data_IF_878355895674
#
_entry.id   IF_878355895674
#
_cell.length_a   1.000
_cell.length_b   1.000
_cell.length_c   1.000
_cell.angle_alpha   90.00
_cell.angle_beta   90.00
_cell.angle_gamma   90.00
#
_symmetry.space_group_name_H-M   'P 1'
#
loop_
_entity.id
_entity.type
_entity.pdbx_description
1 polymer ?
#
# COMPACT_ATOMS: atom_id res chain seq x y z
N UNK A 1 9.66 24.94 55.58
CA UNK A 1 8.32 24.51 54.67
C UNK A 1 8.70 23.85 53.53
N UNK A 2 9.16 22.85 52.64
CA UNK A 2 9.68 22.40 51.52
C UNK A 2 8.61 21.76 50.89
N UNK A 3 8.08 22.13 49.83
CA UNK A 3 7.76 20.88 49.39
C UNK A 3 7.96 20.67 48.26
N UNK A 4 7.97 19.07 48.34
CA UNK A 4 8.33 18.44 47.26
C UNK A 4 7.45 18.13 45.74
N UNK A 5 7.85 18.47 45.29
CA UNK A 5 7.26 18.12 43.44
C UNK A 5 7.75 17.01 43.20
N UNK A 6 6.55 16.02 43.36
CA UNK A 6 6.60 14.70 42.72
C UNK A 6 6.07 14.63 41.34
N UNK A 7 7.37 14.86 40.11
CA UNK A 7 6.97 14.92 38.73
C UNK A 7 6.82 13.39 38.53
N UNK A 8 5.87 12.67 38.47
CA UNK A 8 5.20 11.66 38.07
C UNK A 8 5.35 11.59 36.11
N UNK A 9 6.70 10.99 35.90
CA UNK A 9 7.15 11.05 34.62
C UNK A 9 6.18 9.73 34.26
N UNK A 10 5.02 9.60 33.67
CA UNK A 10 4.26 8.51 32.92
C UNK A 10 5.22 7.77 32.22
N UNK A 11 5.72 6.52 32.35
CA UNK A 11 6.64 5.72 31.26
C UNK A 11 5.50 5.60 30.44
N UNK A 12 5.43 5.93 29.04
CA UNK A 12 4.34 5.78 28.01
C UNK A 12 5.34 4.80 27.67
N UNK A 13 4.62 3.01 27.68
CA UNK A 13 4.93 2.19 27.23
C UNK A 13 5.09 2.13 25.77
N UNK A 14 6.29 1.97 25.21
CA UNK A 14 6.71 2.09 23.90
C UNK A 14 5.34 1.38 23.19
N UNK A 15 4.92 2.43 22.15
CA UNK A 15 4.07 1.57 21.19
C UNK A 15 4.38 0.82 20.63
N UNK A 16 3.34 -0.54 20.34
CA UNK A 16 4.08 -1.68 19.43
C UNK A 16 4.01 -1.35 18.25
N UNK A 17 5.17 -2.14 17.78
CA UNK A 17 5.27 -1.59 16.10
C UNK A 17 4.30 -2.00 15.50
N UNK A 18 3.83 -1.38 14.43
CA UNK A 18 3.01 -1.77 13.65
C UNK A 18 3.36 -3.28 12.83
N UNK A 19 3.01 -4.04 12.53
CA UNK A 19 4.01 -5.04 11.85
C UNK A 19 3.65 -5.17 10.53
N UNK A 20 2.80 -4.51 9.69
CA UNK A 20 3.04 -3.84 8.52
C UNK A 20 4.05 -3.55 8.49
N UNK A 21 4.06 -1.70 8.84
CA UNK A 21 5.57 -1.07 8.59
C UNK A 21 6.94 -1.82 8.71
N UNK A 22 6.91 -2.69 9.83
CA UNK A 22 7.93 -3.76 10.33
C UNK A 22 8.29 -4.32 9.32
N UNK A 23 7.31 -5.30 8.43
CA UNK A 23 6.89 -6.02 7.56
C UNK A 23 7.54 -5.15 5.78
N UNK A 24 7.17 -4.04 5.75
CA UNK A 24 7.52 -3.41 5.00
C UNK A 24 9.45 -2.71 5.10
N UNK A 25 10.04 -1.91 6.47
CA UNK A 25 10.77 -2.16 6.86
C UNK A 25 11.75 -2.98 5.84
N UNK A 26 11.29 -4.46 6.56
CA UNK A 26 12.33 -5.63 6.40
C UNK A 26 12.75 -6.35 5.03
N UNK A 27 11.19 -5.69 4.46
CA UNK A 27 11.62 -5.95 2.67
C UNK A 27 12.52 -5.02 2.35
N UNK A 28 12.38 -3.46 2.86
CA UNK A 28 13.53 -2.25 1.89
C UNK A 28 14.42 -2.62 2.64
N UNK A 29 14.78 -3.63 3.29
CA UNK A 29 16.18 -3.74 4.02
C UNK A 29 16.33 -4.81 3.90
N UNK A 30 16.04 -5.57 3.18
CA UNK A 30 16.18 -6.97 2.66
C UNK A 30 16.52 -8.42 4.21
N UNK A 31 15.82 -7.63 5.03
CA UNK A 31 16.39 -8.13 6.67
C UNK A 31 15.46 -9.55 6.72
N UNK A 32 15.81 -10.51 6.08
CA UNK A 32 14.85 -12.04 6.56
C UNK A 32 14.29 -12.20 8.38
N UNK A 33 15.47 -11.69 8.70
CA UNK A 33 15.18 -11.82 10.72
C UNK A 33 14.30 -10.89 11.11
N UNK A 34 14.40 -9.69 10.65
CA UNK A 34 13.14 -8.94 10.72
C UNK A 34 11.83 -8.77 10.51
N UNK A 35 11.92 -9.49 9.53
CA UNK A 35 10.67 -9.93 8.31
C UNK A 35 9.80 -10.79 9.32
N UNK A 36 10.85 -12.02 9.70
CA UNK A 36 10.30 -13.01 10.81
C UNK A 36 10.26 -12.20 12.20
N UNK A 37 10.18 -11.43 12.51
CA UNK A 37 10.25 -10.73 14.08
C UNK A 37 8.89 -9.82 13.43
N UNK A 38 8.26 -9.49 12.45
CA UNK A 38 6.76 -9.16 12.46
C UNK A 38 5.77 -10.21 12.54
N UNK A 39 6.38 -11.32 12.72
CA UNK A 39 5.15 -12.48 13.19
C UNK A 39 5.24 -12.98 14.56
N UNK A 40 4.54 -13.40 15.45
CA UNK A 40 4.52 -13.92 16.64
C UNK A 40 4.98 -15.86 15.86
N UNK A 41 5.83 -16.24 17.58
CA UNK A 41 6.94 -17.15 17.65
C UNK A 41 5.81 -18.58 17.13
N UNK A 42 4.62 -18.74 17.04
CA UNK A 42 3.77 -19.72 16.36
C UNK A 42 3.17 -19.28 15.19
N UNK A 43 3.26 -18.67 14.66
CA UNK A 43 2.62 -17.79 13.00
C UNK A 43 1.93 -19.09 12.02
N UNK A 44 1.47 -18.81 11.41
CA UNK A 44 0.62 -19.81 10.54
C UNK A 44 0.78 -19.12 9.24
N UNK A 45 2.19 -18.98 8.11
CA UNK A 45 2.18 -18.21 7.14
C UNK A 45 1.69 -19.13 5.55
N UNK A 46 0.40 -18.88 5.01
CA UNK A 46 0.27 -19.34 3.95
C UNK A 46 0.73 -18.54 2.83
N UNK A 47 0.89 -19.58 1.51
CA UNK A 47 1.35 -18.71 0.01
C UNK A 47 0.35 -19.07 -0.68
N UNK A 48 -0.87 -19.07 -1.16
CA UNK A 48 -1.49 -19.54 -2.46
C UNK A 48 -1.53 -19.08 -3.60
N UNK A 49 -0.60 -19.58 -4.71
CA UNK A 49 -0.62 -19.01 -5.53
C UNK A 49 -1.17 -20.48 -6.83
N UNK A 50 -1.60 -19.62 -7.65
CA UNK A 50 -2.63 -20.14 -8.85
C UNK A 50 -2.15 -20.79 -9.48
N UNK A 51 -2.39 -22.48 -9.55
CA UNK A 51 -1.83 -23.60 -9.90
C UNK A 51 -0.54 -23.85 -9.46
N UNK A 52 -0.14 -23.47 -8.32
CA UNK A 52 1.02 -24.05 -7.26
C UNK A 52 0.27 -24.83 -6.40
N UNK A 53 1.04 -25.84 -5.84
CA UNK A 53 1.00 -26.42 -4.20
C UNK A 53 1.01 -25.19 -3.57
N UNK A 54 -0.20 -25.34 -1.88
CA UNK A 54 0.30 -24.24 -1.19
C UNK A 54 1.72 -24.53 -0.52
N UNK A 55 2.21 -23.17 -0.29
CA UNK A 55 3.28 -23.27 0.67
C UNK A 55 2.59 -22.79 2.54
N UNK A 56 2.72 -23.67 3.33
CA UNK A 56 2.80 -23.91 4.12
C UNK A 56 3.93 -23.42 5.50
N UNK A 57 4.41 -22.39 6.14
CA UNK A 57 5.54 -22.18 6.99
C UNK A 57 4.80 -21.80 7.89
N UNK A 58 5.49 -22.78 9.50
CA UNK A 58 5.16 -22.60 11.16
C UNK A 58 6.52 -22.47 11.44
N UNK A 59 5.89 -21.29 12.57
CA UNK A 59 7.39 -21.17 13.27
C UNK A 59 8.32 -19.83 12.62
N UNK A 60 8.98 -18.89 13.73
CA UNK A 60 10.12 -17.93 13.09
C UNK A 60 11.43 -18.21 12.38
N UNK A 61 11.98 -19.60 12.87
CA UNK A 61 12.83 -20.02 11.85
C UNK A 61 12.53 -20.55 10.71
N UNK A 62 11.08 -21.06 10.26
CA UNK A 62 10.88 -21.43 8.06
C UNK A 62 10.49 -20.37 7.92
N UNK A 63 9.63 -19.18 8.35
CA UNK A 63 9.34 -17.69 8.03
C UNK A 63 10.86 -17.57 7.61
N UNK A 64 11.73 -17.06 8.31
CA UNK A 64 12.96 -16.14 8.37
C UNK A 64 13.48 -17.14 7.04
N UNK A 65 13.73 -18.35 6.83
CA UNK A 65 14.24 -18.76 5.58
C UNK A 65 13.57 -18.76 4.19
N UNK A 66 12.02 -18.41 4.32
CA UNK A 66 11.54 -18.57 3.58
C UNK A 66 11.66 -16.64 2.99
N UNK A 67 12.00 -15.88 3.99
CA UNK A 67 12.20 -14.32 3.64
C UNK A 67 13.96 -14.52 2.99
N UNK A 68 14.30 -15.54 3.65
CA UNK A 68 15.75 -15.36 3.15
C UNK A 68 15.91 -16.03 1.68
N UNK A 69 15.32 -16.48 1.32
CA UNK A 69 15.05 -17.00 -0.14
C UNK A 69 14.65 -16.43 -0.73
N UNK A 70 13.40 -15.74 -0.75
CA UNK A 70 12.85 -14.71 -1.44
C UNK A 70 13.82 -13.50 -1.87
N UNK A 71 14.34 -13.12 -0.53
CA UNK A 71 15.51 -11.85 -0.23
C UNK A 71 16.91 -12.09 -1.73
N UNK A 72 17.11 -13.59 -1.49
CA UNK A 72 18.40 -14.08 -2.15
C UNK A 72 17.78 -14.25 -3.61
N UNK A 73 16.86 -14.29 -4.00
CA UNK A 73 16.45 -14.35 -5.40
C UNK A 73 16.37 -12.93 -5.79
N UNK A 74 16.41 -11.94 -5.16
CA UNK A 74 16.16 -10.51 -6.02
C UNK A 74 17.46 -9.83 -6.45
N UNK A 75 17.60 -9.37 -7.10
CA UNK A 75 18.65 -8.08 -7.16
C UNK A 75 18.83 -7.62 -6.15
N UNK A 76 20.17 -7.31 -5.62
CA UNK A 76 20.33 -6.49 -4.93
C UNK A 76 20.38 -5.16 -5.17
N UNK A 77 20.71 -4.67 -6.10
CA UNK A 77 21.07 -3.54 -6.87
C UNK A 77 19.56 -2.20 -6.37
N UNK A 78 18.79 -3.39 -6.90
CA UNK A 78 17.55 -2.82 -7.22
C UNK A 78 16.79 -2.23 -5.74
N UNK A 79 16.41 -1.04 -5.81
CA UNK A 79 15.26 -0.96 -4.33
C UNK A 79 13.92 -1.86 -3.97
N UNK A 80 14.21 -2.31 -3.62
CA UNK A 80 12.49 -3.24 -3.09
C UNK A 80 11.90 -2.59 -1.70
N UNK A 81 10.30 -2.21 -2.11
CA UNK A 81 9.11 -1.60 -1.33
C UNK A 81 8.08 -2.39 -1.53
N UNK A 82 7.22 -2.69 -0.29
CA UNK A 82 6.37 -3.41 0.06
C UNK A 82 5.37 -2.48 0.25
N UNK A 83 4.16 -2.39 -0.28
CA UNK A 83 3.28 -1.42 0.19
C UNK A 83 1.74 -2.23 0.25
N UNK A 84 0.66 -1.55 0.93
CA UNK A 84 -0.49 -2.11 1.78
C UNK A 84 -1.85 -1.14 1.30
N UNK A 85 -2.90 -1.53 1.22
CA UNK A 85 -4.03 -1.26 0.65
C UNK A 85 -4.84 -1.58 1.97
N UNK A 86 -5.19 -1.33 2.89
CA UNK A 86 -5.88 -2.22 4.19
C UNK A 86 -7.43 -1.69 3.57
N UNK A 87 -8.77 -3.10 2.94
CA UNK A 87 -9.45 -2.86 2.52
C UNK A 87 -10.70 -3.21 4.26
N UNK A 88 -10.06 -3.99 4.99
CA UNK A 88 -10.74 -4.57 6.03
C UNK A 88 -10.24 -4.57 6.83
N UNK A 89 -11.18 -3.74 8.80
CA UNK A 89 -10.60 -4.55 9.52
C UNK A 89 -11.27 -4.69 11.20
N UNK A 90 -11.48 -5.97 11.41
CA UNK A 90 -12.32 -6.45 11.99
C UNK A 90 -11.76 -6.99 13.03
N UNK A 91 -11.96 -6.48 14.34
CA UNK A 91 -11.22 -6.65 15.54
C UNK A 91 -8.97 -7.04 15.17
N UNK A 92 -8.54 -8.44 15.77
CA UNK A 92 -7.62 -8.58 15.34
C UNK A 92 -7.46 -9.20 13.81
N UNK A 93 -8.85 -9.29 12.67
CA UNK A 93 -8.40 -9.80 11.68
C UNK A 93 -8.32 -8.53 10.94
N UNK A 94 -7.46 -8.58 9.70
CA UNK A 94 -7.27 -7.42 8.62
C UNK A 94 -7.29 -7.63 7.38
N UNK A 95 -7.80 -7.58 6.37
CA UNK A 95 -7.36 -7.84 5.07
C UNK A 95 -7.70 -6.79 4.12
N UNK A 96 -6.91 -6.52 2.94
CA UNK A 96 -5.88 -6.21 1.91
C UNK A 96 -5.52 -6.76 1.04
N UNK A 97 -4.96 -5.92 0.38
CA UNK A 97 -3.97 -5.79 -0.91
C UNK A 97 -2.07 -5.78 -0.66
N UNK A 98 -1.50 -5.90 -0.99
CA UNK A 98 0.10 -5.52 -1.36
C UNK A 98 0.19 -5.55 -2.53
N UNK A 99 1.51 -4.39 -2.93
CA UNK A 99 2.19 -4.41 -4.18
C UNK A 99 3.67 -4.42 -3.57
N UNK A 100 4.77 -5.27 -4.05
CA UNK A 100 5.81 -5.53 -3.99
C UNK A 100 6.45 -4.72 -5.55
N UNK A 101 6.90 -4.30 -5.27
CA UNK A 101 8.08 -3.78 -5.89
C UNK A 101 9.75 -3.44 -5.96
N UNK A 102 9.95 -4.54 -6.77
CA UNK A 102 11.45 -5.19 -6.90
C UNK A 102 11.93 -3.86 -8.49
N UNK A 103 12.60 -2.96 -7.97
CA UNK A 103 13.20 -2.11 -9.39
C UNK A 103 12.20 -1.63 -10.00
N UNK A 104 12.94 -1.27 -11.10
CA UNK A 104 11.77 0.19 -12.41
C UNK A 104 11.17 -0.87 -12.85
N UNK A 105 10.52 -2.31 -12.81
CA UNK A 105 9.62 -2.55 -13.82
C UNK A 105 9.33 -3.97 -13.14
N UNK A 106 9.21 -4.69 -12.19
CA UNK A 106 8.74 -5.66 -11.63
C UNK A 106 8.03 -5.63 -10.33
N UNK A 107 6.62 -5.54 -10.58
CA UNK A 107 5.54 -5.53 -9.44
C UNK A 107 4.69 -6.55 -9.35
N UNK A 108 5.03 -7.53 -8.11
CA UNK A 108 4.01 -8.24 -7.90
C UNK A 108 2.82 -8.32 -7.00
N UNK A 109 1.51 -8.77 -7.04
CA UNK A 109 0.93 -8.10 -6.70
C UNK A 109 -0.60 -9.27 -5.67
N UNK A 110 -0.64 -8.80 -4.23
CA UNK A 110 -1.36 -9.98 -3.97
C UNK A 110 -2.35 -9.49 -2.89
N UNK A 111 -3.57 -10.51 -2.92
CA UNK A 111 -4.40 -10.33 -1.50
C UNK A 111 -3.77 -10.78 -0.05
N UNK A 112 -4.24 -10.19 0.49
CA UNK A 112 -3.86 -11.35 2.44
C UNK A 112 -4.88 -11.13 3.16
N UNK A 113 -5.10 -12.00 4.11
CA UNK A 113 -5.44 -12.23 5.10
C UNK A 113 -5.07 -12.14 6.35
N UNK A 114 -4.54 -11.21 7.40
CA UNK A 114 -3.64 -11.37 8.78
C UNK A 114 -4.71 -11.03 9.54
N UNK A 115 -3.95 -11.92 10.50
CA UNK A 115 -4.44 -11.75 12.05
C UNK A 115 -3.04 -11.23 12.95
N UNK A 116 -3.72 -10.27 13.88
CA UNK A 116 -2.89 -9.39 14.51
C UNK A 116 -2.94 -9.85 16.32
N UNK A 117 -1.96 -10.19 16.45
CA UNK A 117 -1.99 -10.41 18.07
C UNK A 117 -1.42 -9.64 19.08
N UNK A 118 -1.89 -9.69 20.47
CA UNK A 118 -1.81 -8.65 21.63
C UNK A 118 -0.42 -8.03 21.64
N UNK A 119 0.59 -9.14 20.84
CA UNK A 119 1.78 -8.58 20.95
C UNK A 119 2.31 -7.84 19.94
N UNK A 120 1.01 -7.55 19.39
CA UNK A 120 1.42 -6.73 18.10
C UNK A 120 1.90 -7.02 16.69
N UNK A 121 2.03 -8.68 16.44
CA UNK A 121 2.46 -9.40 15.73
C UNK A 121 1.87 -10.01 14.59
N UNK A 122 1.92 -10.49 13.78
CA UNK A 122 1.26 -11.54 12.50
C UNK A 122 1.23 -13.01 13.63
N UNK A 123 -0.11 -13.51 13.93
CA UNK A 123 -0.28 -14.82 14.10
C UNK A 123 -0.72 -15.54 13.40
N UNK A 124 -1.39 -14.64 12.13
CA UNK A 124 -1.81 -15.57 11.23
C UNK A 124 -1.44 -14.77 10.01
N UNK A 125 -0.95 -15.02 8.49
CA UNK A 125 -0.95 -14.45 7.58
C UNK A 125 -1.14 -15.67 6.36
N UNK A 126 -2.54 -15.22 4.90
CA UNK A 126 -2.27 -15.72 4.20
C UNK A 126 -2.67 -14.68 2.65
N UNK A 127 -1.07 -15.13 1.81
CA UNK A 127 -1.57 -14.44 0.92
C UNK A 127 -1.67 -15.08 -0.19
N UNK A 128 -2.34 -14.53 -1.23
CA UNK A 128 -3.16 -14.84 -2.62
C UNK A 128 -2.89 -14.35 -3.61
N UNK A 129 -2.32 -14.75 -4.85
CA UNK A 129 -2.11 -13.85 -6.08
C UNK A 129 -3.29 -12.86 -5.94
N UNK A 130 -3.38 -11.63 -6.58
CA UNK A 130 -3.76 -10.31 -6.98
C UNK A 130 -3.23 -10.10 -8.34
N UNK A 131 -4.22 -8.58 -9.13
CA UNK A 131 -3.65 -8.43 -10.21
C UNK A 131 -3.29 -6.83 -10.15
N UNK A 132 -2.68 -6.27 -10.82
CA UNK A 132 -2.77 -5.01 -10.86
C UNK A 132 -4.22 -3.84 -10.31
N UNK A 133 -5.02 -4.24 -11.38
CA UNK A 133 -6.00 -3.61 -11.18
C UNK A 133 -6.91 -3.61 -9.69
N UNK A 134 -6.71 -5.49 -8.99
CA UNK A 134 -7.18 -5.26 -7.93
C UNK A 134 -6.68 -4.49 -6.85
N UNK A 135 -5.70 -4.01 -6.96
CA UNK A 135 -4.53 -3.40 -5.75
C UNK A 135 -5.12 -1.98 -5.97
N UNK A 136 -4.73 -1.38 -7.34
CA UNK A 136 -5.44 0.19 -7.58
C UNK A 136 -7.52 0.74 -7.75
N UNK A 137 -7.55 -0.64 -8.21
CA UNK A 137 -8.61 0.23 -7.80
C UNK A 137 -9.49 -0.28 -6.46
N UNK A 138 -8.80 -0.72 -5.61
CA UNK A 138 -9.33 -0.99 -4.35
C UNK A 138 -9.33 0.30 -3.78
N UNK A 139 -10.73 0.50 -2.90
CA UNK A 139 -10.77 1.73 -1.65
C UNK A 139 -9.60 1.67 -0.68
N UNK A 140 -9.55 3.19 -0.53
CA UNK A 140 -8.56 3.45 1.03
C UNK A 140 -7.36 4.55 0.39
N UNK A 141 -6.23 4.49 1.31
CA UNK A 141 -5.53 4.95 1.30
C UNK A 141 -4.21 3.49 1.25
N UNK A 142 -3.43 4.18 0.44
CA UNK A 142 -1.96 3.32 0.39
C UNK A 142 -1.31 3.45 1.55
N UNK A 143 -1.24 2.74 2.28
CA UNK A 143 -0.13 2.59 4.03
C UNK A 143 1.06 2.64 3.50
N UNK A 144 1.72 3.17 4.20
CA UNK A 144 3.39 3.33 4.28
C UNK A 144 3.47 3.14 3.10
N UNK A 145 2.87 4.76 2.00
CA UNK A 145 3.95 4.33 1.15
C UNK A 145 5.09 5.77 1.34
N UNK A 146 6.46 5.66 0.40
CA UNK A 146 7.28 6.62 0.54
C UNK A 146 6.21 8.04 0.07
N UNK A 147 6.29 8.81 0.50
CA UNK A 147 5.81 10.65 0.22
C UNK A 147 6.40 10.51 -1.37
N UNK A 148 7.21 9.79 -2.06
CA UNK A 148 6.78 9.38 -3.21
C UNK A 148 6.46 8.37 -3.64
N UNK A 149 5.20 8.17 -4.04
CA UNK A 149 4.46 6.89 -4.12
C UNK A 149 5.12 6.87 -6.03
N UNK A 150 5.41 6.13 -6.16
CA UNK A 150 5.24 5.93 -7.67
C UNK A 150 4.24 5.03 -8.52
N UNK A 151 3.85 5.98 -8.70
CA UNK A 151 2.23 5.37 -9.42
C UNK A 151 2.28 4.27 -10.96
N UNK A 152 1.97 3.31 -10.79
CA UNK A 152 2.16 2.41 -11.98
C UNK A 152 1.56 3.10 -13.12
N UNK A 153 2.14 3.40 -13.68
CA UNK A 153 2.25 3.94 -15.05
C UNK A 153 1.38 3.78 -15.78
N UNK A 154 1.41 2.25 -16.01
CA UNK A 154 0.86 1.53 -17.36
C UNK A 154 -0.64 1.58 -16.84
N UNK A 155 -0.90 1.77 -15.68
CA UNK A 155 -2.62 1.86 -14.90
C UNK A 155 -2.95 3.31 -14.93
N UNK A 156 -2.24 3.94 -14.80
CA UNK A 156 -2.60 5.47 -14.50
C UNK A 156 -2.35 6.27 -15.79
N UNK A 157 -1.98 5.80 -17.09
CA UNK A 157 -1.53 6.47 -18.20
C UNK A 157 -3.10 5.69 -18.98
N UNK A 158 -3.23 5.22 -19.34
CA UNK A 158 -5.30 4.52 -19.75
C UNK A 158 -6.18 5.75 -18.87
N UNK A 159 -5.75 6.34 -17.68
CA UNK A 159 -6.87 6.75 -16.86
C UNK A 159 -6.40 8.85 -17.28
N UNK A 160 -5.10 8.75 -17.74
CA UNK A 160 -5.00 10.56 -17.92
C UNK A 160 -5.18 10.35 -19.39
N UNK A 161 -6.24 11.53 -19.52
CA UNK A 161 -6.78 11.75 -20.52
C UNK A 161 -7.86 13.36 -20.46
N UNK A 162 -8.56 13.76 -21.38
CA UNK A 162 -9.65 14.53 -21.36
C UNK A 162 -11.11 14.02 -21.57
N UNK A 163 -12.05 13.92 -20.63
CA UNK A 163 -13.33 13.40 -20.49
C UNK A 163 -14.36 14.32 -20.16
N UNK A 164 -15.28 14.30 -21.32
CA UNK A 164 -16.59 15.10 -21.35
C UNK A 164 -17.39 14.46 -20.56
N UNK A 165 -17.97 15.38 -19.32
CA UNK A 165 -18.89 15.31 -18.43
C UNK A 165 -20.11 15.42 -19.11
N UNK A 166 -21.35 14.21 -18.67
CA UNK A 166 -22.46 14.79 -18.95
C UNK A 166 -22.85 16.22 -19.13
N UNK A 167 -22.66 17.06 -18.20
CA UNK A 167 -23.13 18.36 -18.04
C UNK A 167 -22.49 19.46 -19.10
N UNK A 168 -21.87 18.38 -19.67
CA UNK A 168 -20.70 19.32 -21.04
C UNK A 168 -19.46 20.17 -20.36
N UNK A 169 -19.06 19.70 -18.82
CA UNK A 169 -17.93 19.78 -18.39
C UNK A 169 -16.51 18.96 -19.10
N UNK A 170 -15.36 19.36 -19.03
CA UNK A 170 -14.08 19.25 -19.07
C UNK A 170 -13.22 18.04 -17.88
N UNK A 171 -13.35 16.97 -17.86
CA UNK A 171 -12.50 16.22 -16.60
C UNK A 171 -11.27 16.41 -17.07
N UNK A 172 -10.40 16.96 -16.79
CA UNK A 172 -8.41 16.88 -17.17
C UNK A 172 -7.97 16.09 -16.22
N UNK A 173 -8.05 14.65 -16.52
CA UNK A 173 -7.10 13.73 -15.46
C UNK A 173 -5.58 13.49 -15.89
N UNK A 174 -4.98 14.59 -14.87
CA UNK A 174 -2.96 14.55 -15.15
C UNK A 174 -2.29 13.24 -14.55
N UNK A 175 -1.16 12.96 -14.70
CA UNK A 175 -0.50 12.40 -14.10
C UNK A 175 -0.12 12.54 -12.87
N UNK A 176 -0.29 13.86 -12.19
CA UNK A 176 -0.65 14.20 -11.00
C UNK A 176 -2.13 14.48 -10.38
N UNK A 177 -2.10 13.75 -9.50
CA UNK A 177 -3.60 13.77 -8.60
C UNK A 177 -3.60 14.34 -7.84
N UNK A 178 -3.80 15.75 -8.00
CA UNK A 178 -4.35 17.34 -7.61
C UNK A 178 -5.59 17.56 -8.27
N UNK A 179 -6.60 17.06 -7.31
CA UNK A 179 -8.30 17.73 -7.66
C UNK A 179 -8.18 18.65 -8.03
N UNK A 180 -7.52 19.52 -8.98
CA UNK A 180 -8.53 20.64 -9.63
C UNK A 180 -9.45 20.43 -10.51
N UNK A 181 -10.56 21.07 -9.79
CA UNK A 181 -12.07 20.96 -10.71
C UNK A 181 -11.73 22.49 -11.27
N UNK A 182 -11.78 22.40 -12.47
CA UNK A 182 -12.09 23.30 -13.61
C UNK A 182 -13.48 23.66 -14.14
N UNK A 183 -14.37 24.15 -13.24
CA UNK A 183 -15.65 24.86 -13.95
C UNK A 183 -15.33 25.72 -14.40
N UNK A 184 -15.22 26.42 -15.70
CA UNK A 184 -14.98 27.66 -16.11
C UNK A 184 -16.45 27.74 -16.70
N UNK A 185 -17.07 28.74 -15.94
CA UNK A 185 -18.35 29.68 -16.05
C UNK A 185 -17.82 30.34 -17.17
N UNK A 186 -17.81 30.04 -18.72
CA UNK A 186 -17.94 31.18 -19.70
C UNK A 186 -19.86 31.59 -19.36
N UNK A 187 -19.22 32.95 -19.42
CA UNK A 187 -20.88 33.39 -19.42
C UNK A 187 -21.10 33.11 -20.93
N UNK A 188 -22.56 32.97 -20.92
CA UNK A 188 -23.18 32.92 -22.51
C UNK A 188 -22.40 33.87 -23.70
N UNK A 189 -21.87 33.87 -24.93
CA UNK A 189 -21.11 34.66 -25.34
C UNK A 189 -22.51 34.74 -26.20
N UNK A 190 -23.05 36.64 -25.87
CA UNK A 190 -24.08 36.98 -27.02
C UNK A 190 -23.63 37.14 -27.83
N UNK A 191 -24.46 36.61 -29.42
CA UNK A 191 -24.50 36.84 -30.15
C UNK A 191 -24.65 37.86 -30.91
N UNK A 192 -23.33 38.78 -31.15
CA UNK A 192 -23.15 40.04 -31.87
C UNK A 192 -23.17 39.79 -33.21
N UNK A 193 -24.39 39.79 -34.18
CA UNK A 193 -24.51 40.02 -35.62
C UNK A 193 -23.38 40.58 -36.07
N UNK A 194 -22.30 40.76 -36.32
CA UNK A 194 -21.43 41.68 -37.56
C UNK A 194 -22.39 41.54 -38.89
N UNK A 195 -22.32 42.93 -38.59
CA UNK A 195 -23.46 43.38 -40.27
C UNK A 195 -22.25 43.06 -41.85
N UNK A 196 -22.46 42.39 -42.80
CA UNK A 196 -22.08 42.85 -43.76
C UNK A 196 -21.66 44.34 -44.14
N UNK A 197 -20.60 44.57 -44.99
CA UNK A 197 -20.23 45.97 -45.54
C UNK A 197 -20.52 45.34 -47.15
N UNK A 198 -21.54 46.59 -47.84
CA UNK A 198 -21.38 46.35 -49.32
C UNK A 198 -19.95 46.73 -49.59
#
# INVERSE_FOLDING_TARGET
>A
MFAALLLTLATQSPATPDPFATLREAYARRDAALAAAATATTPKFFIVKNGAPEERYRGSAAIQASFAMLFGSLDRTEPLDLNFRITERDGDRVQGLYRLSAGRGTRAYGRFTATVGPDGRFTFDESRSATRDDFEDAPGPVSFAADRQDLDRGYYAAMAGRYRLPNGCLLVVTRSITRRRYCSFLPPRTLSRRGRPD
#
